data_IF_841709309713
#
_entry.id   IF_841709309713
#
_cell.length_a   1.000
_cell.length_b   1.000
_cell.length_c   1.000
_cell.angle_alpha   90.00
_cell.angle_beta   90.00
_cell.angle_gamma   90.00
#
_symmetry.space_group_name_H-M   'P 1'
#
loop_
_entity.id
_entity.type
_entity.pdbx_description
1 polymer ?
#
# COMPACT_ATOMS: atom_id res chain seq x y z
N UNK A 1 -1.54 15.45 -11.30
CA UNK A 1 -1.98 14.42 -9.79
C UNK A 1 -1.86 14.51 -8.81
N UNK A 2 -2.26 14.34 -7.86
CA UNK A 2 -2.13 14.36 -6.49
C UNK A 2 -1.78 12.95 -5.91
N UNK A 3 -0.89 12.58 -5.45
CA UNK A 3 -0.38 11.15 -4.93
C UNK A 3 -0.21 11.06 -3.12
N UNK A 4 -0.99 10.71 -3.07
CA UNK A 4 -1.38 10.32 -1.02
C UNK A 4 -1.18 8.62 -0.67
N UNK A 5 0.04 9.16 -0.12
CA UNK A 5 0.71 7.12 0.76
C UNK A 5 0.78 7.48 1.82
N UNK A 6 -0.90 6.84 2.78
CA UNK A 6 -0.77 6.33 3.48
C UNK A 6 0.05 5.18 4.06
N UNK A 7 0.73 5.66 5.44
CA UNK A 7 1.54 4.52 6.11
C UNK A 7 0.80 3.81 7.07
N UNK A 8 0.61 2.68 6.95
CA UNK A 8 -0.27 1.37 7.54
C UNK A 8 0.26 2.08 9.92
N UNK A 9 -1.12 1.41 10.44
CA UNK A 9 -0.97 0.99 11.68
C UNK A 9 -0.19 2.78 12.23
N UNK A 10 0.11 2.43 13.85
CA UNK A 10 1.53 3.67 14.34
C UNK A 10 1.95 2.84 15.09
N UNK A 11 2.63 3.55 16.20
CA UNK A 11 3.62 2.76 16.90
C UNK A 11 2.22 1.78 18.51
N UNK A 12 1.18 2.67 18.68
CA UNK A 12 0.44 1.89 19.23
C UNK A 12 -0.25 1.15 18.57
N UNK A 13 0.28 1.01 17.69
CA UNK A 13 -1.03 -0.40 17.35
C UNK A 13 -0.38 -2.00 17.58
N UNK A 14 -1.32 -2.85 18.48
CA UNK A 14 -0.62 -3.39 18.51
C UNK A 14 -0.52 -5.13 17.72
N UNK A 15 0.34 -6.38 17.69
CA UNK A 15 0.65 -7.13 17.67
C UNK A 15 0.38 -6.85 15.57
N UNK A 16 1.34 -6.16 15.36
CA UNK A 16 1.58 -5.47 13.88
C UNK A 16 3.67 -5.67 13.78
N UNK A 17 3.77 -6.72 13.93
CA UNK A 17 5.00 -7.33 13.80
C UNK A 17 5.94 -8.75 13.92
N UNK A 18 6.81 -8.91 13.34
CA UNK A 18 7.31 -10.46 13.58
C UNK A 18 7.24 -10.90 14.28
N UNK A 19 7.19 -12.44 14.75
CA UNK A 19 6.75 -13.37 15.93
C UNK A 19 8.40 -12.85 17.07
N UNK A 20 9.03 -12.22 16.63
CA UNK A 20 10.61 -12.20 17.59
C UNK A 20 10.62 -10.75 17.69
N UNK A 21 9.86 -9.66 17.15
CA UNK A 21 8.87 -8.64 17.43
C UNK A 21 10.35 -7.23 16.93
N UNK A 22 11.34 -8.11 16.17
CA UNK A 22 12.64 -7.11 15.46
C UNK A 22 12.04 -6.40 14.25
N UNK A 23 10.62 -7.11 13.75
CA UNK A 23 10.30 -5.83 12.75
C UNK A 23 9.12 -5.41 12.85
N UNK A 24 8.60 -4.13 12.66
CA UNK A 24 7.28 -3.17 13.05
C UNK A 24 6.99 -2.71 12.37
N UNK A 25 5.71 -3.52 11.88
CA UNK A 25 4.95 -2.86 10.37
C UNK A 25 4.70 -1.13 10.48
N UNK A 26 4.48 -0.55 11.45
CA UNK A 26 4.43 0.74 11.44
C UNK A 26 5.44 1.58 11.21
N UNK A 27 6.35 1.22 11.63
CA UNK A 27 8.04 1.84 11.59
C UNK A 27 8.82 1.57 10.21
N UNK A 28 7.71 0.34 9.71
CA UNK A 28 9.01 0.04 8.04
C UNK A 28 7.72 1.12 7.59
N UNK A 29 6.27 0.71 6.77
CA UNK A 29 5.50 1.76 6.25
C UNK A 29 5.60 2.64 6.68
N UNK A 30 6.18 3.21 7.57
CA UNK A 30 6.33 5.16 7.46
C UNK A 30 7.62 5.35 6.77
N UNK A 31 8.34 4.54 6.91
CA UNK A 31 10.20 4.92 6.44
C UNK A 31 9.94 4.91 4.72
N UNK A 32 9.30 3.08 4.46
CA UNK A 32 8.44 3.35 3.01
C UNK A 32 7.50 4.43 2.40
N UNK A 33 6.31 4.99 2.93
CA UNK A 33 5.76 6.11 2.36
C UNK A 33 6.67 7.61 2.32
N UNK A 34 7.86 7.59 3.31
CA UNK A 34 8.62 8.67 2.80
C UNK A 34 10.06 8.19 2.03
N UNK A 35 9.90 7.34 1.70
CA UNK A 35 11.14 7.08 0.37
C UNK A 35 10.06 7.16 -1.04
N UNK A 36 8.96 6.72 -0.88
CA UNK A 36 8.41 6.41 -1.85
C UNK A 36 8.03 8.05 -2.24
N UNK A 37 7.36 8.88 -1.35
CA UNK A 37 6.85 10.43 -1.54
C UNK A 37 8.44 11.47 -2.17
N UNK A 38 9.59 10.76 -1.18
CA UNK A 38 10.92 11.38 -1.76
C UNK A 38 11.06 11.25 -3.06
N UNK A 39 11.01 9.98 -3.54
CA UNK A 39 11.37 9.65 -4.97
C UNK A 39 10.23 10.27 -6.18
N UNK A 40 9.18 10.08 -5.81
CA UNK A 40 7.75 11.17 -6.63
C UNK A 40 8.33 12.63 -6.52
N UNK A 41 8.70 13.10 -5.65
CA UNK A 41 8.87 14.27 -5.77
C UNK A 41 10.04 14.59 -6.76
N UNK A 42 11.14 14.03 -6.33
CA UNK A 42 11.81 14.52 -7.15
C UNK A 42 11.78 14.24 -8.67
N UNK A 43 10.75 13.59 -8.88
CA UNK A 43 10.61 13.31 -10.38
C UNK A 43 9.81 14.86 -10.58
N UNK A 44 9.38 15.70 -9.49
CA UNK A 44 8.26 16.57 -9.92
C UNK A 44 6.54 16.49 -9.66
N UNK A 45 6.55 15.06 -9.15
CA UNK A 45 5.04 14.87 -8.33
C UNK A 45 4.61 15.89 -7.49
N UNK A 46 3.82 15.77 -7.16
CA UNK A 46 2.39 16.04 -5.88
C UNK A 46 2.69 14.51 -5.08
N UNK A 47 3.61 14.59 -4.47
CA UNK A 47 3.64 13.35 -3.28
C UNK A 47 3.49 13.81 -2.00
N UNK A 48 2.17 13.15 -1.22
CA UNK A 48 2.49 13.63 0.17
C UNK A 48 1.86 12.12 1.27
N UNK A 49 3.08 12.20 2.38
CA UNK A 49 2.67 11.41 3.55
C UNK A 49 1.56 11.50 4.11
N UNK A 50 0.31 10.97 4.68
CA UNK A 50 -1.32 11.14 4.95
C UNK A 50 -1.12 10.89 6.47
N UNK A 51 -0.09 10.42 7.23
CA UNK A 51 -0.12 10.46 8.32
C UNK A 51 1.24 10.29 9.09
N UNK A 52 1.91 11.88 8.93
CA UNK A 52 3.10 12.19 9.59
C UNK A 52 3.17 11.73 10.95
N UNK A 53 2.63 11.64 11.85
CA UNK A 53 2.28 11.38 12.86
C UNK A 53 2.58 9.99 13.51
N UNK A 54 3.25 10.03 14.30
CA UNK A 54 4.43 8.55 14.93
C UNK A 54 2.79 7.72 15.37
N UNK A 55 1.64 8.05 16.16
CA UNK A 55 0.65 7.73 16.39
C UNK A 55 -0.51 7.01 15.59
N UNK A 56 -1.19 6.09 15.65
CA UNK A 56 -2.59 5.21 14.88
C UNK A 56 -3.57 6.53 14.66
N UNK A 57 -3.52 6.78 13.86
CA UNK A 57 -4.77 7.43 13.46
C UNK A 57 -5.97 6.80 12.60
N UNK A 58 -7.26 6.67 13.22
CA UNK A 58 -8.54 6.08 12.87
C UNK A 58 -8.25 6.27 11.30
N UNK A 59 -9.13 5.16 10.88
CA UNK A 59 -9.58 4.65 8.96
C UNK A 59 -10.57 5.72 9.25
N UNK A 60 -11.72 5.25 9.93
CA UNK A 60 -13.00 6.56 9.77
C UNK A 60 -13.75 6.92 10.96
N UNK A 61 -13.05 6.83 12.23
CA UNK A 61 -13.73 7.52 13.71
C UNK A 61 -13.00 9.02 13.66
N UNK A 62 -13.55 9.71 14.30
CA UNK A 62 -13.33 10.79 14.45
C UNK A 62 -13.14 11.86 13.83
N UNK A 63 -12.56 13.12 14.26
CA UNK A 63 -12.75 14.34 13.38
C UNK A 63 -11.69 14.15 12.59
N UNK A 64 -10.27 14.12 12.82
CA UNK A 64 -9.17 13.82 11.98
C UNK A 64 -8.94 12.37 11.19
N UNK A 65 -9.65 11.82 10.74
CA UNK A 65 -9.51 10.01 10.40
C UNK A 65 -8.90 9.96 9.25
N UNK A 66 -8.32 9.16 8.33
CA UNK A 66 -7.49 8.97 7.29
C UNK A 66 -8.52 9.20 6.37
N UNK A 67 -9.17 8.81 6.01
CA UNK A 67 -10.14 8.66 5.06
C UNK A 67 -10.90 10.33 5.17
N UNK A 68 -11.35 10.92 6.08
CA UNK A 68 -11.39 12.26 6.06
C UNK A 68 -10.48 13.51 5.62
N UNK A 69 -8.99 12.82 6.03
CA UNK A 69 -7.70 13.72 5.42
C UNK A 69 -7.69 13.47 4.10
N UNK A 70 -7.81 12.41 3.31
CA UNK A 70 -7.87 12.02 2.07
C UNK A 70 -9.29 12.96 1.24
N UNK A 71 -10.67 12.85 1.76
CA UNK A 71 -11.98 13.42 1.11
C UNK A 71 -11.54 14.59 1.50
N UNK A 72 -10.45 15.41 2.30
CA UNK A 72 -10.90 17.05 2.17
C UNK A 72 -9.95 17.38 1.30
N UNK A 73 -9.03 16.35 0.35
CA UNK A 73 -8.22 16.67 -0.22
C UNK A 73 -8.98 16.34 -1.98
N UNK A 74 -9.46 15.75 -1.96
CA UNK A 74 -10.42 15.38 -2.48
C UNK A 74 -11.70 16.48 -3.08
N UNK A 75 -11.81 16.93 -2.23
CA UNK A 75 -13.02 18.30 -2.32
C UNK A 75 -12.06 19.35 -2.41
N UNK A 76 -10.87 20.11 -2.43
CA UNK A 76 -9.95 20.90 -2.90
C UNK A 76 -9.90 20.54 -4.15
N UNK A 77 -9.22 19.73 -4.60
CA UNK A 77 -8.59 19.28 -5.89
C UNK A 77 -9.11 18.49 -7.14
N UNK A 78 -10.46 17.87 -6.34
CA UNK A 78 -10.94 16.70 -7.32
C UNK A 78 -10.86 15.40 -7.15
N UNK A 79 -11.74 14.83 -6.89
CA UNK A 79 -11.17 13.22 -6.84
C UNK A 79 -10.83 12.70 -7.58
N UNK A 80 -10.70 12.55 -8.72
CA UNK A 80 -10.26 12.24 -10.09
C UNK A 80 -8.73 12.92 -10.05
N UNK A 81 -8.03 13.90 -9.38
CA UNK A 81 -6.70 14.89 -9.43
C UNK A 81 -5.64 13.80 -8.48
N UNK A 82 -6.75 13.09 -7.12
CA UNK A 82 -6.02 12.52 -6.39
C UNK A 82 -6.41 10.83 -6.63
N UNK A 83 -5.26 10.44 -6.13
CA UNK A 83 -4.82 8.51 -5.71
C UNK A 83 -4.45 8.65 -4.40
N UNK A 84 -4.85 7.69 -3.45
CA UNK A 84 -4.70 6.75 -2.45
C UNK A 84 -3.84 5.75 -2.72
N UNK A 85 -2.23 5.60 -2.16
CA UNK A 85 -2.12 4.06 -1.70
C UNK A 85 -1.18 3.92 -0.73
N UNK A 86 -2.17 2.90 0.15
CA UNK A 86 -2.11 2.24 1.63
C UNK A 86 -0.46 1.13 1.91
N UNK A 87 0.37 1.68 2.75
CA UNK A 87 1.32 0.56 2.48
C UNK A 87 1.38 -0.30 3.29
N UNK A 88 1.12 -1.63 3.25
CA UNK A 88 1.49 -2.31 4.20
C UNK A 88 2.79 -3.42 4.06
N UNK A 89 2.60 -4.54 5.38
CA UNK A 89 3.07 -6.01 5.20
C UNK A 89 1.97 -6.87 6.09
N UNK A 90 1.93 -8.03 5.57
CA UNK A 90 0.78 -9.43 5.78
C UNK A 90 1.25 -9.68 6.74
N UNK A 91 0.26 -10.78 7.07
CA UNK A 91 0.52 -11.84 8.11
C UNK A 91 -0.01 -12.52 7.53
N UNK A 92 0.19 -14.26 7.84
CA UNK A 92 -0.98 -15.56 7.37
C UNK A 92 -1.89 -15.70 9.07
N UNK A 93 -1.20 -15.48 9.42
CA UNK A 93 -1.85 -15.67 11.23
C UNK A 93 -1.13 -14.15 12.13
N UNK A 94 -2.42 -14.02 13.46
CA UNK A 94 -2.49 -13.10 14.35
C UNK A 94 -1.82 -14.69 15.86
N UNK A 95 -1.29 -15.51 15.43
CA UNK A 95 -0.81 -16.29 16.69
C UNK A 95 0.69 -16.00 17.20
N UNK A 96 1.53 -15.01 16.50
CA UNK A 96 2.38 -14.71 17.27
C UNK A 96 3.49 -16.00 16.57
N UNK A 97 3.64 -16.97 15.76
CA UNK A 97 4.45 -17.70 15.21
C UNK A 97 4.74 -17.33 13.93
N UNK A 98 6.01 -18.25 13.39
CA UNK A 98 6.92 -18.29 12.58
C UNK A 98 6.00 -18.72 11.37
N UNK A 99 5.49 -18.50 9.93
CA UNK A 99 4.71 -18.91 9.22
C UNK A 99 5.58 -19.63 8.03
N UNK A 100 6.73 -20.11 8.52
CA UNK A 100 7.59 -20.38 6.92
C UNK A 100 7.17 -20.95 6.24
N UNK A 101 7.16 -20.92 4.95
CA UNK A 101 6.60 -22.26 4.18
C UNK A 101 5.34 -21.98 3.56
N UNK A 102 4.32 -21.27 4.32
CA UNK A 102 3.24 -20.65 3.66
C UNK A 102 3.06 -19.46 2.98
N UNK A 103 1.62 -18.91 2.49
CA UNK A 103 2.21 -17.85 1.60
C UNK A 103 2.93 -16.83 1.92
N UNK A 104 3.35 -16.10 1.18
CA UNK A 104 4.28 -15.42 0.79
C UNK A 104 3.81 -14.41 -0.19
N UNK A 105 4.20 -13.08 -0.18
CA UNK A 105 4.30 -12.10 -1.79
C UNK A 105 3.21 -11.06 -1.29
N UNK A 106 3.61 -10.58 -2.86
CA UNK A 106 3.34 -8.83 -2.73
C UNK A 106 1.61 -8.89 -3.60
N UNK A 107 0.96 -8.48 -2.36
CA UNK A 107 -0.82 -8.33 -2.47
C UNK A 107 -1.04 -7.31 -2.78
N UNK A 108 -1.95 -6.49 -4.28
CA UNK A 108 -2.56 -5.78 -4.22
C UNK A 108 -3.59 -5.70 -3.68
N UNK A 109 -4.68 -4.62 -2.85
CA UNK A 109 -5.95 -4.91 -2.31
C UNK A 109 -6.74 -3.48 -2.60
N UNK A 110 -7.79 -3.63 -3.13
CA UNK A 110 -8.90 -2.81 -3.71
C UNK A 110 -10.02 -3.00 -2.77
N UNK A 111 -11.33 -2.08 -2.92
CA UNK A 111 -12.33 -2.51 -2.30
C UNK A 111 -13.26 -3.41 -2.94
N UNK A 112 -14.69 -3.94 -2.04
CA UNK A 112 -15.40 -4.68 -3.12
C UNK A 112 -16.26 -3.80 -3.97
N UNK A 113 -16.71 -2.68 -4.47
CA UNK A 113 -16.78 -1.61 -4.76
C UNK A 113 -16.04 -0.82 -5.42
N UNK A 114 -14.56 -1.46 -5.96
CA UNK A 114 -13.65 -0.47 -6.04
C UNK A 114 -13.99 -0.40 -8.09
N UNK A 115 -13.53 1.27 -7.98
CA UNK A 115 -13.51 1.89 -9.39
C UNK A 115 -12.45 0.90 -9.97
N UNK A 116 -12.69 1.23 -11.38
CA UNK A 116 -11.68 0.75 -12.74
C UNK A 116 -10.38 1.49 -12.78
N UNK A 117 -10.31 2.52 -11.99
CA UNK A 117 -9.44 3.42 -11.67
C UNK A 117 -8.22 3.04 -10.45
N UNK A 118 -9.53 2.65 -9.85
CA UNK A 118 -8.72 1.92 -8.36
C UNK A 118 -7.54 0.47 -9.08
N UNK A 119 -8.73 -0.27 -9.25
CA UNK A 119 -8.67 -1.55 -10.47
C UNK A 119 -7.12 -1.28 -11.02
N UNK A 120 -6.91 -0.94 -12.02
CA UNK A 120 -6.12 -0.25 -12.58
C UNK A 120 -4.74 0.01 -11.94
N UNK A 121 -5.04 1.07 -11.27
CA UNK A 121 -4.26 1.89 -10.11
C UNK A 121 -3.20 0.30 -9.31
N UNK A 122 -4.15 -0.55 -9.10
CA UNK A 122 -3.57 -2.03 -8.24
C UNK A 122 -2.98 -2.97 -9.32
N UNK A 123 -3.27 -3.38 -10.66
CA UNK A 123 -2.40 -3.51 -11.28
C UNK A 123 -1.36 -3.40 -12.26
N UNK A 124 -0.89 -2.04 -11.82
CA UNK A 124 0.03 -1.16 -12.63
C UNK A 124 1.50 -1.44 -11.13
N UNK A 125 0.77 -1.07 -10.24
CA UNK A 125 1.56 -1.46 -8.97
C UNK A 125 2.42 -3.24 -8.88
N UNK A 126 1.35 -3.90 -8.96
CA UNK A 126 1.31 -5.46 -8.88
C UNK A 126 2.54 -5.91 -10.08
N UNK A 127 1.97 -5.28 -11.31
CA UNK A 127 3.11 -5.55 -12.39
C UNK A 127 4.70 -5.41 -12.43
N UNK A 128 4.86 -4.39 -11.69
CA UNK A 128 6.18 -3.59 -11.12
C UNK A 128 6.86 -4.52 -9.74
N UNK A 129 6.02 -4.58 -9.29
CA UNK A 129 6.17 -5.45 -8.18
C UNK A 129 6.51 -7.01 -8.75
N UNK A 130 6.20 -7.60 -9.43
CA UNK A 130 6.47 -8.92 -10.19
C UNK A 130 7.73 -8.77 -11.15
N UNK A 131 7.57 -7.83 -12.14
CA UNK A 131 8.85 -7.20 -12.44
C UNK A 131 10.23 -6.81 -11.58
N UNK A 132 10.08 -6.27 -10.67
CA UNK A 132 11.07 -6.41 -10.10
C UNK A 132 11.44 -7.50 -8.92
N UNK A 133 10.92 -8.52 -9.32
CA UNK A 133 11.47 -10.27 -9.00
C UNK A 133 10.78 -10.45 -7.66
N UNK A 134 9.82 -9.76 -7.12
CA UNK A 134 8.67 -9.63 -6.30
C UNK A 134 8.15 -10.96 -6.70
N UNK A 135 7.91 -11.87 -5.53
CA UNK A 135 7.07 -12.77 -5.78
C UNK A 135 5.06 -12.43 -5.29
N UNK A 136 3.79 -12.71 -6.62
CA UNK A 136 2.74 -12.57 -6.25
C UNK A 136 2.16 -13.63 -5.90
N UNK A 137 1.24 -12.99 -4.83
CA UNK A 137 0.31 -13.73 -4.45
C UNK A 137 -0.11 -14.95 -5.25
N UNK A 138 0.06 -16.19 -5.80
CA UNK A 138 -0.55 -16.97 -6.63
C UNK A 138 -1.97 -17.21 -6.52
N UNK A 139 -2.32 -17.38 -4.85
CA UNK A 139 -3.64 -17.82 -5.01
C UNK A 139 -4.56 -17.00 -5.28
N UNK A 140 -4.53 -15.75 -5.71
CA UNK A 140 -5.31 -14.60 -6.31
C UNK A 140 -5.11 -14.80 -7.58
N UNK A 141 -3.77 -14.87 -8.21
CA UNK A 141 -4.13 -15.09 -9.66
C UNK A 141 -4.78 -16.12 -10.28
N UNK A 142 -4.47 -17.26 -9.61
CA UNK A 142 -5.15 -18.40 -10.01
C UNK A 142 -6.26 -18.44 -9.66
N UNK A 143 -7.03 -18.37 -8.43
CA UNK A 143 -8.19 -18.55 -8.67
C UNK A 143 -9.23 -17.21 -9.22
N UNK A 144 -8.80 -16.07 -9.43
CA UNK A 144 -9.52 -15.35 -9.88
C UNK A 144 -8.52 -14.48 -11.22
N UNK A 145 -7.73 -14.77 -11.90
CA UNK A 145 -7.14 -14.22 -12.94
C UNK A 145 -6.89 -12.58 -12.88
N UNK A 146 -7.41 -12.29 -11.89
CA UNK A 146 -6.42 -10.63 -11.55
C UNK A 146 -5.29 -10.81 -10.58
N UNK A 147 -4.83 -9.09 -10.48
CA UNK A 147 -3.55 -9.34 -9.92
C UNK A 147 -3.59 -8.68 -8.64
N UNK A 148 -4.96 -8.27 -8.57
CA UNK A 148 -5.52 -7.79 -7.18
C UNK A 148 -6.46 -8.78 -6.29
N UNK A 149 -6.83 -8.54 -5.36
CA UNK A 149 -7.95 -9.05 -4.07
C UNK A 149 -9.04 -7.90 -3.88
N UNK A 150 -9.90 -8.09 -3.79
CA UNK A 150 -11.00 -7.49 -3.55
C UNK A 150 -11.27 -7.94 -2.28
N UNK A 151 -11.20 -6.50 -1.27
CA UNK A 151 -11.51 -6.61 0.40
C UNK A 151 -12.37 -5.32 0.70
N UNK A 152 -13.45 -5.99 2.02
CA UNK A 152 -13.86 -4.49 2.57
C UNK A 152 -12.51 -3.76 3.11
N UNK A 153 -12.34 -3.14 3.13
CA UNK A 153 -11.27 -2.12 3.15
C UNK A 153 -11.48 -0.70 3.64
N UNK A 154 -11.70 -0.30 4.47
CA UNK A 154 -11.78 0.82 4.77
C UNK A 154 -11.32 1.77 4.15
N UNK A 155 -10.39 1.86 4.19
CA UNK A 155 -9.38 3.23 3.95
C UNK A 155 -9.11 2.91 1.96
N UNK A 156 -9.71 2.05 1.52
CA UNK A 156 -9.80 2.31 0.07
C UNK A 156 -11.48 2.74 -0.15
N UNK A 157 -12.42 1.94 0.83
CA UNK A 157 -14.02 1.32 0.78
C UNK A 157 -14.53 3.45 0.35
N UNK A 158 -13.86 3.91 1.71
CA UNK A 158 -14.97 5.12 2.31
C UNK A 158 -13.87 6.31 1.82
N UNK A 159 -13.03 6.05 1.04
CA UNK A 159 -12.29 6.90 0.19
C UNK A 159 -12.43 7.54 -1.38
N UNK A 160 -13.00 9.08 -1.54
CA UNK A 160 -13.26 9.42 -2.89
C UNK A 160 -12.84 9.02 -3.92
N UNK A 161 -11.44 9.06 -3.88
CA UNK A 161 -10.17 8.86 -5.21
C UNK A 161 -10.45 7.58 -5.36
N UNK A 162 -9.47 7.22 -6.56
CA UNK A 162 -8.82 5.53 -6.68
C UNK A 162 -7.82 5.05 -5.53
N UNK A 163 -8.33 4.49 -5.12
CA UNK A 163 -7.36 3.65 -4.04
C UNK A 163 -7.12 2.25 -4.16
N UNK A 164 -5.90 2.04 -3.68
CA UNK A 164 -5.27 0.42 -3.23
C UNK A 164 -5.00 0.61 -2.29
N UNK A 165 -4.04 -0.29 -1.24
CA UNK A 165 -3.37 -0.77 -0.44
C UNK A 165 -2.25 -1.93 -0.74
N UNK A 166 -1.33 -2.29 -0.39
CA UNK A 166 -0.16 -2.76 -0.54
C UNK A 166 0.28 -3.52 0.57
N UNK A 167 0.23 -4.93 0.44
CA UNK A 167 0.99 -6.38 1.22
C UNK A 167 2.25 -6.07 0.68
N UNK A 168 3.45 -5.47 1.02
CA UNK A 168 4.24 -5.94 0.32
C UNK A 168 5.32 -7.07 0.37
N UNK A 169 5.18 -7.76 1.76
CA UNK A 169 5.39 -9.34 2.13
C UNK A 169 4.83 -9.69 3.68
N UNK A 170 4.99 -10.53 3.73
CA UNK A 170 4.68 -11.50 4.70
C UNK A 170 5.95 -11.49 5.81
N UNK A 171 5.21 -10.37 7.31
CA UNK A 171 5.84 -10.11 8.52
C UNK A 171 6.04 -11.24 9.35
N UNK A 172 4.90 -12.55 9.33
CA UNK A 172 4.91 -13.58 9.51
C UNK A 172 6.08 -14.78 9.51
N UNK A 173 6.45 -14.28 8.17
CA UNK A 173 7.78 -15.16 7.46
C UNK A 173 9.24 -15.20 7.51
N UNK A 174 9.90 -16.02 7.89
CA UNK A 174 11.24 -14.94 7.68
C UNK A 174 12.02 -14.66 6.17
N UNK A 175 11.52 -15.40 5.18
CA UNK A 175 11.79 -14.88 4.09
C UNK A 175 10.73 -13.70 3.81
N UNK A 176 10.08 -13.35 4.24
CA UNK A 176 8.73 -11.78 3.95
C UNK A 176 9.79 -10.70 4.90
N UNK A 177 10.39 -11.07 6.17
CA UNK A 177 11.25 -10.72 7.14
C UNK A 177 12.23 -9.90 5.95
N UNK A 178 12.83 -10.94 5.75
CA UNK A 178 14.11 -10.28 4.79
C UNK A 178 13.99 -9.57 3.90
N UNK A 179 12.96 -10.10 3.00
CA UNK A 179 13.05 -8.63 1.69
C UNK A 179 12.13 -7.68 2.70
N UNK A 180 11.38 -7.05 3.31
CA UNK A 180 11.18 -5.95 3.56
C UNK A 180 12.33 -5.56 4.23
N UNK A 181 13.33 -5.86 5.37
CA UNK A 181 14.23 -5.18 5.62
C UNK A 181 15.18 -4.91 4.56
N UNK A 182 15.77 -5.94 4.01
CA UNK A 182 17.01 -5.95 2.91
C UNK A 182 16.87 -5.58 1.63
N UNK A 183 15.67 -5.05 1.22
CA UNK A 183 15.37 -4.24 -0.36
C UNK A 183 14.17 -3.53 -0.41
N UNK A 184 14.74 -2.71 0.12
CA UNK A 184 13.85 -1.68 0.36
C UNK A 184 13.20 -0.77 -0.58
N UNK A 185 15.17 -0.55 -1.22
CA UNK A 185 15.06 0.24 -2.12
C UNK A 185 14.18 -0.37 -3.49
N UNK A 186 14.20 -1.33 -3.80
CA UNK A 186 13.22 -2.37 -4.76
C UNK A 186 11.87 -2.23 -4.60
N UNK A 187 11.14 -2.31 -3.21
CA UNK A 187 9.75 -2.52 -2.95
C UNK A 187 9.76 -0.74 -3.04
N UNK A 188 10.22 0.04 -3.16
CA UNK A 188 10.33 1.64 -3.31
C UNK A 188 9.70 1.34 -4.63
N UNK A 189 10.95 1.32 -5.63
CA UNK A 189 10.87 1.95 -6.98
C UNK A 189 9.35 0.96 -7.80
N UNK A 190 9.04 -0.08 -7.19
CA UNK A 190 8.05 -0.99 -7.52
C UNK A 190 6.80 -0.08 -7.44
N UNK A 191 6.92 0.50 -6.19
CA UNK A 191 5.46 1.23 -6.00
C UNK A 191 5.81 2.62 -7.11
N UNK A 192 6.83 3.13 -6.82
CA UNK A 192 7.20 4.56 -7.24
C UNK A 192 6.60 4.03 -8.85
N UNK A 193 7.24 3.16 -9.70
CA UNK A 193 6.84 3.05 -11.39
C UNK A 193 5.73 2.36 -11.93
N UNK A 194 4.86 1.60 -10.55
CA UNK A 194 3.65 1.34 -10.68
C UNK A 194 2.94 2.57 -10.70
N UNK A 195 2.96 3.49 -9.65
CA UNK A 195 2.02 4.42 -9.54
C UNK A 195 2.36 6.06 -10.77
N UNK A 196 3.64 5.54 -11.21
CA UNK A 196 4.10 6.85 -12.77
C UNK A 196 3.21 6.61 -13.68
N UNK A 197 3.07 4.87 -14.26
CA UNK A 197 2.74 4.19 -15.21
C UNK A 197 0.98 4.47 -15.33
N UNK A 198 0.55 4.22 -13.46
CA UNK A 198 -0.75 4.35 -13.38
C UNK A 198 -1.26 6.26 -13.85
N UNK A 199 -0.16 6.98 -13.66
CA UNK A 199 -0.72 8.76 -14.02
C UNK A 199 -0.37 8.97 -15.40
N UNK A 200 0.42 8.14 -16.13
CA UNK A 200 0.84 7.80 -17.44
C UNK A 200 -0.37 7.46 -18.34
N UNK A 201 -0.75 6.72 -17.44
CA UNK A 201 -2.03 5.88 -18.07
C UNK A 201 -3.35 6.69 -18.32
N UNK A 202 -3.71 7.45 -17.28
CA UNK A 202 -5.05 8.70 -17.26
C UNK A 202 -4.60 9.72 -17.52
N UNK A 203 -3.21 10.41 -18.13
CA UNK A 203 -3.04 11.28 -18.90
C UNK A 203 -3.07 11.61 -20.17
N UNK A 204 -3.41 9.83 -20.42
CA UNK A 204 -3.31 9.76 -22.11
C UNK A 204 -1.63 9.92 -22.88
N UNK A 205 -0.52 10.19 -21.89
CA UNK A 205 0.65 9.78 -22.18
C UNK A 205 1.14 8.80 -22.23
N UNK A 206 1.91 8.69 -23.36
CA UNK A 206 2.14 7.27 -24.00
C UNK A 206 3.89 7.00 -23.71
#
# INVERSE_FOLDING_TARGET
MIVLVDNGHGFDTKGKCSPDGKYQEWAWAREMAHMIVGELSKMGYDARVLVPEREDIPINSGADSRVKRVNQICDLYGKESVILVSIHSNANSNDGKWHDGEWSGFVAEVSLNASDNSKRLADFIWARAIEAGMKGNRAVVEKSGRRFIQQNLGICRDTKCAAVLTESAFHDTRDGVKLLTGDKVRIMLAHVDGIVDYINYVSGVK
#
